data_IF_886508168542
#
_entry.id   IF_886508168542
#
_cell.length_a   1.000
_cell.length_b   1.000
_cell.length_c   1.000
_cell.angle_alpha   90.00
_cell.angle_beta   90.00
_cell.angle_gamma   90.00
#
_symmetry.space_group_name_H-M   'P 1'
#
loop_
_entity.id
_entity.type
_entity.pdbx_description
1 polymer ?
#
# COMPACT_ATOMS: atom_id res chain seq x y z
N UNK A 1 8.78 -37.99 6.13
CA UNK A 1 8.18 -36.94 5.09
C UNK A 1 9.19 -37.38 4.19
N UNK A 2 10.35 -36.57 4.16
CA UNK A 2 11.30 -36.42 3.06
C UNK A 2 11.26 -37.82 1.89
N UNK A 3 11.21 -38.92 2.76
CA UNK A 3 11.68 -40.18 1.96
C UNK A 3 10.24 -40.29 1.21
N UNK A 4 8.92 -40.07 2.03
CA UNK A 4 7.81 -40.28 1.82
C UNK A 4 7.23 -39.37 0.39
N UNK A 5 7.88 -37.98 0.31
CA UNK A 5 7.81 -37.30 -0.54
C UNK A 5 8.29 -37.89 -1.66
N UNK A 6 9.26 -38.66 -1.52
CA UNK A 6 10.55 -38.60 -2.82
C UNK A 6 9.61 -39.90 -3.61
N UNK A 7 8.90 -40.86 -2.92
CA UNK A 7 8.65 -41.93 -2.99
C UNK A 7 6.75 -41.89 -3.57
N UNK A 8 6.73 -40.05 -3.68
CA UNK A 8 5.51 -40.22 -4.63
C UNK A 8 4.10 -40.47 -2.95
N UNK A 9 4.00 -40.95 -2.21
CA UNK A 9 3.43 -41.65 -1.30
C UNK A 9 2.57 -40.57 -0.65
N UNK A 10 1.97 -39.63 -1.28
CA UNK A 10 1.29 -38.15 -0.98
C UNK A 10 0.34 -38.67 0.35
N UNK A 11 -0.40 -39.73 0.39
CA UNK A 11 -1.41 -39.71 1.48
C UNK A 11 -0.64 -39.58 2.84
N UNK A 12 0.37 -40.15 2.66
CA UNK A 12 1.65 -40.61 4.17
C UNK A 12 1.80 -39.45 4.16
N UNK A 13 2.34 -38.44 3.30
CA UNK A 13 2.70 -37.14 3.57
C UNK A 13 1.12 -36.05 4.24
N UNK A 14 0.43 -36.07 4.01
CA UNK A 14 -0.87 -35.42 4.24
C UNK A 14 -1.25 -36.10 6.23
N UNK A 15 -0.64 -37.89 6.37
CA UNK A 15 -0.89 -37.45 7.54
C UNK A 15 0.29 -37.35 8.55
N UNK A 16 1.30 -37.01 7.74
CA UNK A 16 2.22 -36.61 8.65
C UNK A 16 2.26 -35.22 8.66
N UNK A 17 1.42 -34.26 8.41
CA UNK A 17 1.40 -32.66 8.30
C UNK A 17 0.66 -32.49 9.30
N UNK A 18 -0.42 -33.26 9.18
CA UNK A 18 -1.92 -33.34 10.46
C UNK A 18 -1.45 -34.04 11.91
N UNK A 19 -0.26 -34.54 11.97
CA UNK A 19 0.92 -35.19 13.48
C UNK A 19 1.13 -33.78 13.33
N UNK A 20 1.72 -33.08 12.88
CA UNK A 20 2.79 -31.91 12.80
C UNK A 20 1.72 -30.52 13.39
N UNK A 21 0.96 -30.49 12.43
CA UNK A 21 -0.51 -29.43 13.46
C UNK A 21 -0.89 -29.96 14.68
N UNK A 22 -0.92 -30.97 14.84
CA UNK A 22 -1.46 -31.60 16.49
C UNK A 22 -0.51 -31.18 17.29
N UNK A 23 0.67 -31.92 16.49
CA UNK A 23 2.03 -31.23 17.65
C UNK A 23 2.46 -29.88 17.97
N UNK A 24 2.02 -28.44 16.94
CA UNK A 24 2.57 -27.23 17.46
C UNK A 24 1.23 -27.10 18.01
N UNK A 25 -0.43 -27.08 18.16
CA UNK A 25 -0.82 -26.99 18.80
C UNK A 25 -0.88 -27.16 20.40
N UNK A 26 -0.15 -28.51 20.60
CA UNK A 26 -0.65 -29.19 21.71
C UNK A 26 0.66 -29.03 22.30
N UNK A 27 2.23 -28.65 21.92
CA UNK A 27 3.29 -28.99 22.54
C UNK A 27 4.08 -27.65 22.99
N UNK A 28 3.47 -26.55 23.07
CA UNK A 28 4.19 -25.10 23.28
C UNK A 28 4.79 -25.15 24.23
N UNK A 29 4.67 -25.88 25.32
CA UNK A 29 5.75 -25.57 26.49
C UNK A 29 6.78 -26.42 26.85
N UNK A 30 7.01 -27.45 26.08
CA UNK A 30 8.16 -28.59 25.66
C UNK A 30 9.14 -27.98 25.15
N UNK A 31 10.24 -28.43 26.18
CA UNK A 31 11.81 -28.20 25.81
C UNK A 31 12.20 -28.03 24.53
N UNK A 32 12.11 -29.04 23.63
CA UNK A 32 12.21 -29.08 22.49
C UNK A 32 11.52 -28.24 21.16
N UNK A 33 10.55 -27.28 22.04
CA UNK A 33 9.53 -26.28 20.90
C UNK A 33 10.50 -25.74 20.32
N UNK A 34 11.41 -25.27 19.91
CA UNK A 34 12.60 -24.32 18.68
C UNK A 34 12.99 -25.26 17.42
N UNK A 35 12.93 -26.82 17.66
CA UNK A 35 13.23 -27.95 16.88
C UNK A 35 11.92 -28.53 16.51
N UNK A 36 11.35 -28.47 17.38
CA UNK A 36 9.91 -28.47 16.56
C UNK A 36 9.35 -27.58 14.96
N UNK A 37 9.41 -26.27 15.59
CA UNK A 37 8.95 -25.48 14.88
C UNK A 37 10.11 -25.20 14.06
N UNK A 38 10.98 -26.17 13.60
CA UNK A 38 12.16 -25.75 12.82
C UNK A 38 11.90 -26.72 11.64
N UNK A 39 11.55 -27.91 12.09
CA UNK A 39 11.20 -29.29 11.55
C UNK A 39 9.44 -29.23 10.89
N UNK A 40 8.84 -27.94 11.11
CA UNK A 40 7.80 -27.40 10.22
C UNK A 40 8.07 -26.77 9.21
N UNK A 41 9.04 -25.44 9.68
CA UNK A 41 9.40 -24.59 8.57
C UNK A 41 10.32 -25.36 7.14
N UNK A 42 10.78 -26.73 7.82
CA UNK A 42 11.52 -27.41 6.39
C UNK A 42 10.44 -28.16 6.05
N UNK A 43 9.64 -28.61 6.66
CA UNK A 43 8.38 -29.04 5.66
C UNK A 43 7.46 -28.22 5.01
N UNK A 44 7.29 -27.20 5.52
CA UNK A 44 6.16 -26.02 5.04
C UNK A 44 7.27 -25.87 3.31
N UNK A 45 8.21 -25.66 3.65
CA UNK A 45 9.41 -25.39 2.58
C UNK A 45 8.96 -26.62 1.39
N UNK A 46 9.23 -28.02 2.11
CA UNK A 46 9.66 -29.08 0.90
C UNK A 46 7.82 -29.14 0.18
N UNK A 47 6.77 -29.20 1.36
CA UNK A 47 5.42 -29.52 0.61
C UNK A 47 5.56 -27.85 -0.71
N UNK A 48 5.82 -26.94 -0.83
CA UNK A 48 5.49 -25.49 -1.65
C UNK A 48 6.74 -25.92 -2.78
N UNK A 49 7.68 -26.58 -2.84
CA UNK A 49 8.71 -26.92 -3.92
C UNK A 49 8.40 -28.11 -4.78
N UNK A 50 7.01 -28.78 -4.32
CA UNK A 50 6.93 -30.62 -5.09
C UNK A 50 6.14 -29.81 -5.96
N UNK A 51 5.85 -28.99 -6.65
CA UNK A 51 5.01 -28.42 -7.72
C UNK A 51 3.82 -29.31 -7.98
N UNK A 52 3.08 -30.16 -7.03
CA UNK A 52 2.00 -30.37 -6.89
C UNK A 52 0.69 -29.82 -6.51
N UNK A 53 0.22 -29.48 -7.02
CA UNK A 53 -0.95 -28.10 -6.65
C UNK A 53 -2.00 -28.69 -5.00
N UNK A 54 -1.97 -30.11 -4.82
CA UNK A 54 -2.67 -30.55 -3.64
C UNK A 54 -1.27 -30.11 -2.77
N UNK A 55 -0.37 -30.58 -2.64
CA UNK A 55 0.69 -30.33 -1.12
C UNK A 55 1.28 -29.22 -1.53
N UNK A 56 1.01 -28.08 -2.66
CA UNK A 56 0.99 -26.79 -2.15
C UNK A 56 0.21 -26.01 -1.36
N UNK A 57 -1.09 -26.36 -1.82
CA UNK A 57 -2.21 -25.84 -1.32
C UNK A 57 -1.80 -26.58 0.52
N UNK A 58 -1.72 -27.44 0.58
CA UNK A 58 -1.75 -28.24 2.15
C UNK A 58 -0.19 -27.51 2.92
N UNK A 59 0.41 -26.89 2.29
CA UNK A 59 1.43 -26.52 2.63
C UNK A 59 1.40 -24.95 2.88
N UNK A 60 0.60 -24.49 1.88
CA UNK A 60 -0.60 -23.00 2.19
C UNK A 60 -0.98 -22.86 3.63
N UNK A 61 -2.01 -23.89 3.51
CA UNK A 61 -2.99 -24.08 4.99
C UNK A 61 -2.29 -24.22 6.42
N UNK A 62 -1.36 -25.04 5.93
CA UNK A 62 -0.44 -25.35 7.35
C UNK A 62 0.60 -24.13 7.32
N UNK A 63 1.03 -23.25 6.72
CA UNK A 63 1.75 -21.82 7.02
C UNK A 63 0.78 -21.09 7.52
N UNK A 64 -0.40 -20.86 6.68
CA UNK A 64 -1.41 -19.91 7.58
C UNK A 64 -2.44 -20.34 9.18
N UNK A 65 -2.46 -21.63 9.33
CA UNK A 65 -2.23 -21.67 11.17
C UNK A 65 -1.64 -21.36 11.81
N UNK A 66 0.11 -21.54 11.64
CA UNK A 66 1.27 -21.46 12.15
C UNK A 66 1.84 -20.49 11.95
N UNK A 67 1.72 -19.05 11.43
CA UNK A 67 2.41 -18.05 11.03
C UNK A 67 2.78 -17.41 11.82
N UNK A 68 2.42 -17.39 13.18
CA UNK A 68 3.08 -16.62 14.29
C UNK A 68 3.76 -17.27 15.07
N UNK A 69 4.45 -18.48 14.55
CA UNK A 69 5.47 -19.57 15.85
C UNK A 69 7.15 -19.19 15.74
N UNK A 70 7.32 -18.41 14.36
CA UNK A 70 9.14 -17.81 14.56
C UNK A 70 9.17 -16.77 15.58
N UNK A 71 7.87 -15.50 15.75
CA UNK A 71 8.04 -14.82 16.91
C UNK A 71 8.34 -15.94 18.35
N UNK A 72 7.89 -17.24 18.27
CA UNK A 72 8.69 -18.23 19.60
C UNK A 72 9.53 -18.24 19.71
N UNK A 73 10.37 -18.35 18.79
CA UNK A 73 11.78 -18.90 18.41
C UNK A 73 12.74 -17.76 17.83
N UNK A 74 12.50 -16.67 18.12
CA UNK A 74 13.21 -15.75 17.40
C UNK A 74 13.94 -15.35 15.90
N UNK A 75 14.89 -14.72 15.80
CA UNK A 75 15.62 -13.99 14.57
C UNK A 75 16.79 -15.24 13.97
N UNK A 76 16.20 -16.29 14.11
CA UNK A 76 17.12 -17.56 13.67
C UNK A 76 15.87 -17.80 12.12
N UNK A 77 14.72 -17.55 11.83
CA UNK A 77 14.33 -18.33 10.79
C UNK A 77 13.72 -17.33 9.60
N UNK A 78 14.52 -16.35 9.64
CA UNK A 78 14.22 -15.03 8.64
C UNK A 78 14.43 -15.76 7.30
N UNK A 79 15.93 -16.07 7.30
CA UNK A 79 16.28 -17.05 5.96
C UNK A 79 14.89 -17.81 5.38
N UNK A 80 14.29 -18.46 6.46
CA UNK A 80 13.24 -19.49 5.96
C UNK A 80 11.72 -18.65 5.53
N UNK A 81 11.33 -17.43 6.08
CA UNK A 81 10.67 -16.79 5.47
C UNK A 81 10.71 -16.20 4.24
N UNK A 82 11.87 -16.07 4.09
CA UNK A 82 12.29 -14.83 2.67
C UNK A 82 12.06 -16.40 1.54
N UNK A 83 12.78 -17.30 1.66
CA UNK A 83 12.22 -18.66 1.02
C UNK A 83 11.11 -19.03 0.44
N UNK A 84 10.11 -19.32 1.86
CA UNK A 84 8.40 -19.33 1.50
C UNK A 84 7.49 -17.72 1.11
N UNK A 85 8.45 -16.94 1.23
CA UNK A 85 7.92 -15.57 0.54
C UNK A 85 8.02 -15.74 -0.85
N UNK A 86 9.37 -16.13 -1.32
CA UNK A 86 9.14 -16.26 -2.80
C UNK A 86 8.92 -16.67 -3.75
N UNK A 87 8.51 -18.24 -2.48
CA UNK A 87 7.71 -19.37 -3.79
C UNK A 87 6.37 -18.86 -3.51
N UNK A 88 5.43 -18.26 -2.60
CA UNK A 88 4.75 -17.44 -2.98
C UNK A 88 4.28 -16.26 -3.70
N UNK A 89 5.20 -15.38 -4.33
CA UNK A 89 5.65 -14.72 -5.54
C UNK A 89 6.00 -15.24 -6.22
N UNK A 90 6.56 -16.32 -6.75
CA UNK A 90 6.40 -17.36 -7.90
C UNK A 90 5.31 -17.93 -7.62
N UNK A 91 4.24 -18.35 -7.12
CA UNK A 91 3.33 -19.11 -7.40
C UNK A 91 2.28 -17.90 -7.66
N UNK A 92 1.56 -16.61 -7.45
CA UNK A 92 0.98 -15.66 -7.82
C UNK A 92 1.44 -15.14 -9.69
N UNK A 93 2.61 -16.10 -9.74
CA UNK A 93 2.78 -15.68 -11.09
C UNK A 93 2.06 -16.26 -12.41
N UNK A 94 2.06 -15.08 -13.30
CA UNK A 94 0.24 -15.04 -14.45
C UNK A 94 0.33 -16.31 -15.11
N UNK A 95 1.53 -17.10 -15.13
CA UNK A 95 2.00 -18.27 -16.07
C UNK A 95 1.24 -19.47 -15.30
N UNK A 96 0.64 -19.12 -13.91
CA UNK A 96 0.12 -20.10 -13.34
C UNK A 96 -1.36 -20.55 -13.16
N UNK A 97 -1.78 -21.43 -12.81
CA UNK A 97 -3.47 -21.19 -12.81
C UNK A 97 -4.38 -20.23 -11.34
N UNK A 98 -5.44 -20.32 -11.63
CA UNK A 98 -5.63 -19.52 -10.73
C UNK A 98 -5.90 -20.15 -9.59
N UNK A 99 -6.23 -21.36 -9.23
CA UNK A 99 -5.75 -22.03 -7.89
C UNK A 99 -4.80 -21.83 -7.10
N UNK A 100 -3.50 -22.26 -8.06
CA UNK A 100 -1.91 -21.88 -7.43
C UNK A 100 -1.80 -20.49 -7.24
N UNK A 101 -2.04 -19.23 -7.74
CA UNK A 101 -2.17 -18.15 -7.78
C UNK A 101 -2.88 -17.74 -6.72
N UNK A 102 -3.98 -18.27 -6.16
CA UNK A 102 -4.62 -17.91 -4.98
C UNK A 102 -4.10 -18.44 -3.36
N UNK A 103 -3.28 -19.74 -3.98
CA UNK A 103 -2.50 -19.43 -2.86
C UNK A 103 -1.42 -18.99 -2.82
N UNK A 104 -0.77 -18.77 -3.21
CA UNK A 104 0.21 -17.64 -3.34
C UNK A 104 0.25 -16.19 -2.76
N UNK A 105 -0.97 -15.68 -2.97
CA UNK A 105 -2.30 -14.44 -2.46
C UNK A 105 -2.25 -15.05 -1.22
N UNK A 106 -2.92 -16.08 -0.85
CA UNK A 106 -3.55 -16.63 0.45
C UNK A 106 -2.15 -16.21 1.13
N UNK A 107 -0.65 -17.12 0.68
CA UNK A 107 0.27 -16.97 1.68
C UNK A 107 1.16 -16.28 1.95
N UNK A 108 0.86 -14.87 1.16
CA UNK A 108 2.03 -13.29 0.86
C UNK A 108 0.44 -12.26 2.06
N UNK A 109 -0.98 -12.82 1.77
CA UNK A 109 -1.62 -11.87 2.54
C UNK A 109 -1.68 -12.13 3.92
N UNK A 110 -1.35 -13.31 4.44
CA UNK A 110 -1.30 -13.94 6.04
C UNK A 110 0.31 -13.51 6.52
N UNK A 111 1.32 -13.72 5.54
CA UNK A 111 2.70 -13.35 5.86
C UNK A 111 2.49 -11.49 5.79
N UNK A 112 2.22 -10.55 5.46
CA UNK A 112 2.11 -9.15 5.44
C UNK A 112 1.17 -8.86 6.37
N UNK A 113 -0.09 -9.12 6.66
CA UNK A 113 -1.34 -9.33 7.96
C UNK A 113 -0.12 -9.24 9.12
N UNK A 114 0.66 -10.48 9.10
CA UNK A 114 1.27 -10.84 10.31
C UNK A 114 2.18 -9.73 10.74
N UNK A 115 2.93 -9.55 9.71
CA UNK A 115 4.20 -8.42 9.86
C UNK A 115 3.38 -7.27 10.50
N UNK A 116 2.59 -6.83 10.04
CA UNK A 116 1.94 -5.28 9.91
C UNK A 116 0.88 -4.94 11.12
N UNK A 117 0.14 -6.54 11.70
CA UNK A 117 -0.61 -6.16 13.21
C UNK A 117 1.10 -6.07 14.24
N UNK A 118 2.12 -6.21 14.13
CA UNK A 118 2.82 -6.41 15.45
C UNK A 118 3.72 -5.03 15.36
N UNK A 119 3.53 -4.17 14.31
CA UNK A 119 4.41 -2.87 14.91
C UNK A 119 5.89 -3.37 14.28
N UNK A 120 6.26 -3.42 12.83
CA UNK A 120 7.35 -3.49 12.50
C UNK A 120 8.38 -2.71 12.58
N UNK A 121 7.73 -1.10 13.40
CA UNK A 121 8.02 0.01 13.40
C UNK A 121 9.45 0.15 14.57
N UNK A 122 8.63 -0.90 15.72
CA UNK A 122 8.87 -0.75 16.90
C UNK A 122 9.79 -1.87 17.62
N UNK A 123 9.88 -3.16 16.36
CA UNK A 123 10.86 -3.89 16.58
C UNK A 123 11.81 -4.09 15.30
N UNK A 124 13.12 -3.24 15.25
CA UNK A 124 13.73 -2.67 14.40
C UNK A 124 14.38 -3.77 13.43
N UNK A 125 13.70 -4.65 12.87
CA UNK A 125 13.63 -5.85 12.37
C UNK A 125 14.05 -5.41 10.52
N UNK A 126 14.82 -4.95 10.36
CA UNK A 126 14.94 -3.90 9.01
C UNK A 126 15.13 -5.10 7.88
N UNK A 127 15.10 -6.76 7.93
CA UNK A 127 14.80 -7.36 7.39
C UNK A 127 12.87 -7.49 6.81
N UNK A 128 12.16 -7.79 7.88
CA UNK A 128 10.54 -7.07 7.79
C UNK A 128 10.35 -6.38 6.83
N UNK A 129 11.31 -5.00 7.20
CA UNK A 129 10.72 -4.36 6.13
C UNK A 129 10.91 -4.47 4.54
N UNK A 130 12.48 -4.59 4.38
CA UNK A 130 12.55 -5.12 3.22
C UNK A 130 12.10 -6.15 2.58
N UNK A 131 11.70 -7.10 2.90
CA UNK A 131 10.77 -8.09 2.75
C UNK A 131 9.36 -7.51 2.32
N UNK A 132 8.88 -7.04 3.21
CA UNK A 132 7.25 -6.56 3.07
C UNK A 132 7.34 -5.51 2.13
N UNK A 133 8.38 -4.46 1.46
CA UNK A 133 8.63 -3.73 0.61
C UNK A 133 8.82 -4.32 -0.65
N UNK A 134 9.56 -5.35 -0.76
CA UNK A 134 9.43 -6.24 -2.11
C UNK A 134 8.03 -6.85 -2.68
N UNK A 135 7.69 -7.32 -1.43
CA UNK A 135 6.07 -7.84 -1.72
C UNK A 135 4.98 -7.26 -2.58
N UNK A 136 5.05 -5.85 -1.42
CA UNK A 136 4.28 -4.89 -1.94
C UNK A 136 4.75 -4.02 -3.57
N UNK A 137 5.91 -4.10 -4.33
CA UNK A 137 6.27 -3.49 -4.67
C UNK A 137 5.67 -4.63 -5.98
N UNK A 138 6.20 -6.36 -5.67
CA UNK A 138 5.43 -7.08 -6.17
C UNK A 138 4.20 -7.03 -7.01
N UNK A 139 2.98 -6.99 -5.79
CA UNK A 139 1.88 -6.54 -5.69
C UNK A 139 1.28 -5.31 -6.42
N UNK A 140 1.71 -4.30 -6.86
CA UNK A 140 1.66 -3.23 -7.50
C UNK A 140 2.07 -3.43 -9.24
N UNK A 141 3.16 -4.06 -9.22
CA UNK A 141 3.41 -4.33 -10.22
C UNK A 141 2.84 -5.55 -10.95
N UNK A 142 1.51 -6.46 -10.55
CA UNK A 142 1.10 -7.35 -10.67
C UNK A 142 -0.54 -6.56 -11.09
N UNK A 143 -0.67 -5.45 -10.25
CA UNK A 143 -1.72 -4.57 -10.77
C UNK A 143 -1.60 -3.72 -12.03
N UNK A 144 -0.42 -3.37 -12.08
CA UNK A 144 -0.11 -2.08 -13.33
C UNK A 144 -0.30 -2.87 -14.19
N UNK A 145 0.29 -3.92 -14.46
CA UNK A 145 1.34 -4.86 -15.85
C UNK A 145 -0.36 -5.22 -16.42
N UNK A 146 -1.40 -5.89 -15.10
CA UNK A 146 -2.69 -6.02 -16.11
C UNK A 146 -3.23 -5.19 -17.13
N UNK A 147 -3.13 -3.60 -16.02
CA UNK A 147 -3.68 -2.69 -16.64
C UNK A 147 -3.42 -1.87 -17.67
N UNK A 148 -2.37 -1.91 -17.80
CA UNK A 148 -1.42 -2.11 -19.18
C UNK A 148 -2.05 -2.49 -20.60
N UNK A 149 -2.14 -3.67 -20.41
CA UNK A 149 -2.54 -4.92 -20.97
C UNK A 149 -4.03 -4.66 -21.58
N UNK A 150 -4.94 -4.39 -20.30
CA UNK A 150 -6.26 -3.97 -20.84
C UNK A 150 -6.33 -2.49 -22.06
N UNK A 151 -5.15 -1.62 -21.39
CA UNK A 151 -5.20 -0.50 -22.14
C UNK A 151 -4.73 -0.61 -23.92
N UNK A 152 -4.04 -1.34 -23.98
CA UNK A 152 -3.72 -2.19 -25.39
C UNK A 152 -4.79 -2.67 -26.39
N UNK A 153 -6.36 -3.39 -25.40
CA UNK A 153 -6.70 -3.74 -26.56
C UNK A 153 -8.46 -2.88 -26.91
N UNK A 154 -8.15 -1.91 -25.95
CA UNK A 154 -9.19 -0.56 -26.28
C UNK A 154 -8.84 0.06 -27.66
N UNK A 155 -7.86 0.07 -28.37
CA UNK A 155 -7.79 0.24 -29.66
C UNK A 155 -8.35 -0.65 -31.08
N UNK A 156 -8.46 -1.63 -30.82
CA UNK A 156 -9.01 -2.86 -32.27
C UNK A 156 -9.92 -3.08 -31.94
N UNK A 157 -11.03 -2.57 -32.31
CA UNK A 157 -11.83 -3.11 -32.85
C UNK A 157 -12.30 -4.13 -33.45
N UNK A 158 -12.90 -5.15 -33.01
CA UNK A 158 -14.35 -5.80 -33.65
C UNK A 158 -14.61 -7.27 -33.15
N UNK A 159 -15.84 -7.62 -33.42
CA UNK A 159 -17.30 -7.93 -32.51
C UNK A 159 -17.33 -9.70 -32.10
N UNK A 160 -18.12 -9.36 -31.44
CA UNK A 160 -18.92 -10.67 -30.28
C UNK A 160 -18.69 -12.09 -31.42
N UNK A 161 -18.20 -12.57 -30.40
CA UNK A 161 -18.12 -14.22 -30.67
C UNK A 161 -18.75 -14.63 -29.40
N UNK A 162 -19.32 -16.08 -29.27
CA UNK A 162 -20.02 -17.19 -28.25
C UNK A 162 -20.00 -17.03 -26.85
N UNK A 163 -20.83 -17.14 -25.94
CA UNK A 163 -20.14 -17.39 -24.20
C UNK A 163 -19.45 -18.95 -24.29
N UNK A 164 -18.27 -18.92 -24.30
CA UNK A 164 -17.79 -20.13 -23.77
C UNK A 164 -17.51 -19.87 -22.63
N UNK A 165 -18.09 -20.77 -21.61
CA UNK A 165 -18.55 -21.78 -20.17
C UNK A 165 -16.77 -21.68 -19.99
N UNK A 166 -16.11 -20.67 -19.42
CA UNK A 166 -15.20 -20.29 -19.04
C UNK A 166 -15.59 -19.95 -17.54
N UNK A 167 -14.82 -20.62 -16.77
CA UNK A 167 -14.77 -20.56 -15.06
C UNK A 167 -14.60 -19.37 -14.73
N UNK A 168 -15.18 -19.04 -13.78
CA UNK A 168 -15.19 -17.49 -13.41
C UNK A 168 -13.97 -17.07 -12.94
N UNK A 169 -13.50 -16.06 -14.65
CA UNK A 169 -12.33 -15.72 -14.39
C UNK A 169 -11.98 -14.95 -12.65
N UNK A 170 -11.02 -15.55 -12.03
CA UNK A 170 -10.79 -14.89 -11.02
C UNK A 170 -9.97 -13.19 -11.04
N UNK A 171 -10.75 -12.45 -10.39
CA UNK A 171 -10.28 -10.96 -11.33
C UNK A 171 -9.09 -10.72 -9.84
N UNK A 172 -8.41 -11.06 -9.86
CA UNK A 172 -7.07 -11.34 -9.27
C UNK A 172 -6.43 -9.37 -8.85
N UNK A 173 -7.04 -9.07 -9.98
CA UNK A 173 -6.60 -7.07 -9.50
C UNK A 173 -7.60 -6.57 -8.59
N UNK A 174 -8.88 -6.62 -8.66
CA UNK A 174 -9.77 -6.88 -7.76
C UNK A 174 -9.07 -7.27 -6.27
N UNK A 175 -8.71 -8.79 -6.25
CA UNK A 175 -8.32 -9.15 -4.96
C UNK A 175 -6.74 -8.17 -4.13
N UNK A 176 -6.06 -7.96 -5.36
CA UNK A 176 -5.09 -7.11 -4.20
C UNK A 176 -5.63 -5.99 -4.15
N UNK A 177 -6.66 -5.33 -4.67
CA UNK A 177 -7.03 -4.10 -4.52
C UNK A 177 -7.87 -4.00 -3.42
N UNK A 178 -8.28 -5.08 -2.89
CA UNK A 178 -9.53 -5.38 -1.75
C UNK A 178 -8.37 -5.77 -0.96
N UNK A 179 -6.89 -6.77 -0.89
CA UNK A 179 -6.67 -7.01 0.24
C UNK A 179 -5.52 -5.00 0.61
N UNK A 180 -4.83 -4.94 -0.46
CA UNK A 180 -3.88 -3.39 0.07
C UNK A 180 -4.93 -2.30 0.51
N UNK A 181 -6.44 -2.17 0.23
CA UNK A 181 -7.05 -1.53 0.82
C UNK A 181 -7.27 -2.13 2.55
N UNK A 182 -7.56 -3.20 2.76
CA UNK A 182 -7.77 -3.75 4.11
C UNK A 182 -5.82 -3.71 5.12
N UNK A 183 -5.03 -3.55 4.34
CA UNK A 183 -3.71 -3.56 4.97
C UNK A 183 -4.09 -1.97 5.66
N UNK A 184 -3.76 -0.80 4.34
CA UNK A 184 -4.17 0.45 5.10
C UNK A 184 -5.24 0.81 5.67
N UNK A 185 -6.61 0.16 6.47
CA UNK A 185 -7.55 0.48 7.05
C UNK A 185 -7.39 -0.19 8.24
N UNK A 186 -6.17 -1.13 8.27
CA UNK A 186 -6.02 -2.01 9.49
C UNK A 186 -4.50 -1.76 10.33
N UNK A 187 -3.36 -1.56 9.36
CA UNK A 187 -2.49 -0.56 10.23
C UNK A 187 -2.39 0.29 10.84
N UNK A 188 -1.03 0.33 11.98
CA UNK A 188 -1.05 1.34 12.59
C UNK A 188 -0.57 2.87 11.60
N UNK A 189 -0.27 4.32 11.95
CA UNK A 189 0.11 5.05 11.59
C UNK A 189 1.58 4.91 10.67
N UNK A 190 2.50 4.53 11.81
CA UNK A 190 3.99 4.02 11.87
C UNK A 190 3.88 2.77 10.51
N UNK A 191 3.33 1.76 10.45
CA UNK A 191 3.35 1.03 9.40
C UNK A 191 2.78 1.45 8.02
N UNK A 192 1.76 2.51 8.19
CA UNK A 192 1.31 3.43 7.23
C UNK A 192 2.44 4.21 6.15
N UNK A 193 2.86 4.80 7.06
CA UNK A 193 4.00 5.81 6.37
C UNK A 193 4.82 4.67 5.56
N UNK A 194 4.81 3.19 5.72
CA UNK A 194 6.08 2.66 5.19
C UNK A 194 5.29 1.71 4.00
N UNK A 195 3.67 1.89 4.13
CA UNK A 195 3.31 1.65 2.68
C UNK A 195 3.29 2.66 1.63
N UNK A 196 2.56 3.67 2.35
CA UNK A 196 2.75 5.03 1.44
C UNK A 196 4.11 5.24 0.86
N UNK A 197 5.34 5.08 1.41
CA UNK A 197 6.57 5.61 0.99
C UNK A 197 7.08 4.60 0.03
N UNK A 198 7.17 3.53 0.49
CA UNK A 198 7.20 2.25 -0.86
C UNK A 198 6.46 2.49 -2.32
N UNK A 199 5.02 2.72 -1.85
CA UNK A 199 4.33 2.74 -2.83
C UNK A 199 4.93 4.12 -3.86
N UNK A 200 4.84 5.36 -3.09
CA UNK A 200 5.28 6.16 -3.77
C UNK A 200 6.50 6.23 -5.05
N UNK A 201 7.73 5.84 -3.99
CA UNK A 201 8.61 5.40 -4.86
C UNK A 201 8.97 4.47 -5.44
N UNK A 202 7.76 3.65 -5.83
CA UNK A 202 7.53 2.63 -6.97
C UNK A 202 7.18 3.70 -8.00
N UNK A 203 5.84 4.37 -7.68
CA UNK A 203 5.70 4.93 -8.94
C UNK A 203 6.20 5.73 -9.62
N UNK A 204 7.13 6.31 -8.52
CA UNK A 204 8.02 7.20 -9.49
C UNK A 204 9.47 6.84 -10.12
N UNK A 205 9.60 5.65 -9.46
CA UNK A 205 10.70 4.75 -10.29
C UNK A 205 10.08 4.43 -11.47
N UNK A 206 8.79 3.72 -11.28
CA UNK A 206 7.95 3.29 -12.80
C UNK A 206 7.53 4.72 -13.82
N UNK A 207 7.88 5.50 -13.93
CA UNK A 207 7.56 7.15 -14.15
C UNK A 207 5.72 6.62 -14.56
N UNK A 208 5.24 6.36 -13.40
CA UNK A 208 3.69 5.83 -13.62
C UNK A 208 2.85 7.84 -13.49
N UNK A 209 3.37 8.20 -12.70
CA UNK A 209 2.87 9.92 -12.76
C UNK A 209 2.81 10.39 -13.74
N UNK A 210 3.68 9.99 -14.86
CA UNK A 210 3.26 10.76 -16.39
C UNK A 210 1.92 10.42 -17.59
N UNK A 211 1.62 9.06 -17.53
CA UNK A 211 0.81 8.46 -18.51
C UNK A 211 -0.08 8.10 -17.78
N UNK A 212 -0.78 7.63 -16.47
CA UNK A 212 -1.95 6.87 -16.10
C UNK A 212 -2.30 7.84 -14.75
N UNK A 213 -2.55 9.25 -14.35
CA UNK A 213 -2.83 9.82 -13.48
C UNK A 213 -4.32 9.28 -13.24
N UNK A 214 -5.10 9.44 -13.81
CA UNK A 214 -6.46 9.46 -13.72
C UNK A 214 -6.78 7.96 -12.94
N UNK A 215 -6.16 6.82 -14.01
CA UNK A 215 -6.02 5.50 -12.69
C UNK A 215 -5.29 5.43 -11.53
N UNK A 216 -4.53 6.01 -11.13
CA UNK A 216 -3.91 5.89 -10.75
C UNK A 216 -4.94 6.79 -9.25
N UNK A 217 -4.99 7.91 -9.69
CA UNK A 217 -5.79 8.50 -8.67
C UNK A 217 -7.16 7.87 -8.63
N UNK A 218 -7.83 6.99 -9.07
CA UNK A 218 -8.92 6.04 -8.50
C UNK A 218 -8.73 4.76 -7.87
N UNK A 219 -7.56 4.27 -8.16
CA UNK A 219 -7.05 3.44 -7.39
C UNK A 219 -6.53 3.55 -6.11
N UNK A 220 -5.73 4.78 -5.89
CA UNK A 220 -5.28 5.59 -5.03
C UNK A 220 -6.95 6.03 -3.58
N UNK A 221 -7.76 6.60 -4.42
CA UNK A 221 -9.61 6.95 -3.95
C UNK A 221 -10.09 5.69 -3.26
N UNK A 222 -9.71 4.33 -4.16
CA UNK A 222 -10.61 3.20 -3.50
C UNK A 222 -10.40 2.77 -2.86
N UNK A 223 -8.62 2.52 -2.50
CA UNK A 223 -7.71 2.07 -1.38
C UNK A 223 -8.12 2.88 -0.06
N UNK A 224 -8.23 4.37 -0.58
CA UNK A 224 -8.15 4.95 0.32
C UNK A 224 -9.62 5.54 1.06
N UNK A 225 -10.35 4.95 0.32
CA UNK A 225 -12.00 5.67 0.94
C UNK A 225 -12.74 5.23 2.28
N UNK A 226 -12.31 3.83 2.84
CA UNK A 226 -12.71 3.35 4.18
C UNK A 226 -11.63 3.59 4.95
N UNK A 227 -10.61 4.70 4.78
CA UNK A 227 -9.72 5.19 5.69
C UNK A 227 -10.03 5.79 6.85
N UNK A 228 -9.59 5.93 8.33
CA UNK A 228 -9.68 7.48 8.85
C UNK A 228 -9.19 8.68 8.25
N UNK A 229 -9.77 9.67 9.15
CA UNK A 229 -9.16 11.13 8.61
C UNK A 229 -7.76 11.26 9.43
N UNK A 230 -7.21 10.57 10.16
CA UNK A 230 -5.91 10.77 10.59
C UNK A 230 -5.37 9.82 9.66
N UNK A 231 -5.70 8.83 8.66
CA UNK A 231 -4.73 8.49 7.68
C UNK A 231 -4.49 8.99 7.04
N UNK A 232 -5.66 9.86 6.25
CA UNK A 232 -6.13 10.61 5.00
C UNK A 232 -4.86 11.50 5.47
N UNK A 233 -4.66 12.26 6.35
CA UNK A 233 -4.04 13.59 7.09
C UNK A 233 -2.31 12.91 6.72
N UNK A 234 -2.40 11.94 7.39
CA UNK A 234 -0.50 11.41 7.39
C UNK A 234 -0.55 10.90 5.89
N UNK A 235 -1.52 10.65 5.37
CA UNK A 235 -0.85 10.11 3.46
C UNK A 235 -0.89 11.60 2.71
N UNK A 236 -1.45 12.47 2.82
CA UNK A 236 -1.35 13.80 2.17
C UNK A 236 -0.07 14.34 2.96
N UNK A 237 0.65 14.00 4.06
CA UNK A 237 1.83 14.56 4.72
C UNK A 237 3.06 13.55 4.26
N UNK A 238 2.59 12.83 3.54
CA UNK A 238 3.60 12.16 3.37
C UNK A 238 3.56 12.21 1.82
N UNK A 239 2.71 12.70 0.97
CA UNK A 239 2.94 12.76 -0.80
C UNK A 239 3.33 14.09 -0.62
N UNK A 240 3.24 15.10 0.40
CA UNK A 240 4.18 16.48 0.34
C UNK A 240 5.43 16.40 0.73
N UNK A 241 5.92 15.66 1.27
CA UNK A 241 7.22 15.05 1.77
C UNK A 241 8.04 14.55 0.64
N UNK A 242 6.95 13.59 -0.36
CA UNK A 242 7.65 13.00 -1.48
C UNK A 242 8.26 13.72 -2.53
N UNK A 243 6.97 14.79 -2.54
CA UNK A 243 7.61 15.84 -3.46
C UNK A 243 8.36 16.85 -3.25
N UNK A 244 8.71 17.49 -2.10
CA UNK A 244 9.70 18.04 -1.98
C UNK A 244 11.21 17.36 -1.96
N UNK A 245 11.11 16.02 -1.48
CA UNK A 245 12.37 15.07 -2.22
C UNK A 245 12.98 14.76 -3.39
N UNK A 246 11.83 15.03 -4.26
CA UNK A 246 12.14 14.85 -5.92
C UNK A 246 11.94 16.00 -6.33
N UNK A 247 11.65 17.21 -5.67
CA UNK A 247 11.66 18.59 -6.80
C UNK A 247 12.69 18.75 -7.16
N UNK A 248 14.07 18.54 -7.26
CA UNK A 248 15.04 18.96 -7.51
C UNK A 248 15.78 17.78 -8.27
N UNK A 249 15.67 16.69 -8.47
CA UNK A 249 15.69 15.40 -9.32
C UNK A 249 14.96 14.90 -10.56
N UNK A 250 13.54 15.09 -10.22
CA UNK A 250 12.26 14.83 -11.10
C UNK A 250 11.91 15.47 -12.05
N UNK A 251 11.78 15.17 -13.38
CA UNK A 251 10.90 16.13 -14.43
C UNK A 251 9.71 16.85 -13.80
N UNK A 252 9.52 17.91 -14.44
CA UNK A 252 8.44 18.87 -14.26
C UNK A 252 6.80 18.35 -14.99
N UNK A 253 7.08 17.28 -15.72
CA UNK A 253 5.94 16.59 -15.83
C UNK A 253 5.64 15.52 -14.93
N UNK A 254 6.72 14.98 -14.15
CA UNK A 254 6.28 14.12 -13.61
C UNK A 254 5.52 14.79 -12.22
N UNK A 255 6.10 16.27 -11.71
CA UNK A 255 5.61 17.03 -10.93
C UNK A 255 4.20 17.42 -11.12
N UNK A 256 3.77 17.72 -12.16
CA UNK A 256 2.28 17.76 -12.68
C UNK A 256 1.80 17.22 -12.48
N UNK A 257 1.97 15.59 -12.64
CA UNK A 257 0.97 14.58 -12.92
C UNK A 257 0.80 14.77 -10.75
N UNK A 258 1.79 14.37 -10.22
CA UNK A 258 1.76 14.49 -8.45
C UNK A 258 1.14 15.21 -7.93
N UNK A 259 0.90 16.75 -8.63
CA UNK A 259 0.54 17.33 -7.92
C UNK A 259 -1.09 17.55 -8.31
N UNK A 260 -1.35 17.03 -9.77
CA UNK A 260 -2.70 16.78 -10.30
C UNK A 260 -3.52 15.46 -9.46
N UNK A 261 -2.71 14.72 -9.02
CA UNK A 261 -3.54 13.62 -8.05
C UNK A 261 -3.65 13.99 -6.88
N UNK A 262 -2.53 15.14 -6.07
CA UNK A 262 -2.63 15.47 -5.15
C UNK A 262 -4.24 16.25 -5.07
N UNK A 263 -4.07 17.06 -5.77
CA UNK A 263 -5.75 17.86 -5.74
C UNK A 263 -6.87 17.18 -5.85
N UNK A 264 -6.93 16.13 -6.67
CA UNK A 264 -7.90 15.24 -6.69
C UNK A 264 -8.37 14.13 -5.23
N UNK A 265 -7.18 14.03 -4.72
CA UNK A 265 -6.82 13.13 -3.83
C UNK A 265 -7.85 13.83 -2.39
N UNK A 266 -7.57 15.27 -2.31
CA UNK A 266 -8.11 16.16 -1.24
C UNK A 266 -9.39 16.09 -1.20
N UNK A 267 -10.21 16.09 -2.50
CA UNK A 267 -11.87 15.93 -2.43
C UNK A 267 -12.17 14.73 -1.25
N UNK A 268 -11.48 14.03 -1.41
CA UNK A 268 -11.95 12.71 -0.37
C UNK A 268 -11.60 13.47 1.30
N UNK A 269 -11.42 14.30 1.46
CA UNK A 269 -11.32 14.85 2.63
C UNK A 269 -12.84 15.66 2.67
N UNK A 270 -13.18 16.34 1.59
CA UNK A 270 -14.88 17.03 1.69
C UNK A 270 -15.78 15.93 1.69
N UNK A 271 -15.52 14.88 1.19
CA UNK A 271 -16.88 13.67 1.49
C UNK A 271 -16.74 12.63 2.51
N UNK A 272 -15.80 12.96 3.50
CA UNK A 272 -15.63 12.39 4.82
C UNK A 272 -15.97 13.13 6.07
N UNK A 273 -16.06 14.69 5.37
CA UNK A 273 -16.62 15.84 6.33
C UNK A 273 -18.31 15.67 5.98
N UNK A 274 -18.56 15.43 5.25
CA UNK A 274 -20.13 15.16 4.67
C UNK A 274 -20.77 13.64 5.45
N UNK A 275 -19.78 13.33 5.53
CA UNK A 275 -20.26 11.59 6.63
C UNK A 275 -20.44 11.96 7.72
N UNK A 276 -19.27 12.48 8.32
CA UNK A 276 -19.16 12.85 9.74
C UNK A 276 -20.23 13.54 10.53
N UNK A 277 -20.82 14.49 9.12
CA UNK A 277 -22.15 15.79 9.76
C UNK A 277 -22.86 14.40 10.19
N UNK A 278 -23.06 13.69 9.11
CA UNK A 278 -23.96 12.22 9.47
C UNK A 278 -24.15 11.31 10.65
N UNK A 279 -22.35 11.26 11.07
CA UNK A 279 -22.38 10.31 11.86
C UNK A 279 -22.50 10.91 13.12
N UNK A 280 -22.85 12.09 13.89
CA UNK A 280 -22.59 12.59 15.16
C UNK A 280 -23.49 12.14 16.23
N UNK A 281 -23.50 10.52 17.01
CA UNK A 281 -23.11 10.10 17.60
C UNK A 281 -22.57 8.86 18.09
N UNK A 282 -21.43 8.96 18.09
CA UNK A 282 -20.10 8.07 19.38
C UNK A 282 -18.51 8.24 19.36
N UNK A 283 -18.53 8.88 20.45
CA UNK A 283 -17.13 8.72 20.87
C UNK A 283 -16.37 9.73 20.39
N UNK A 284 -16.06 10.88 20.82
CA UNK A 284 -15.04 11.88 20.79
C UNK A 284 -14.28 11.54 21.70
N UNK A 285 -12.73 11.61 20.83
CA UNK A 285 -11.33 11.49 21.78
C UNK A 285 -10.85 12.78 21.55
N UNK A 286 -10.61 13.36 23.09
CA UNK A 286 -10.11 14.82 22.50
C UNK A 286 -8.61 15.08 22.32
N UNK A 287 -7.51 13.96 22.49
CA UNK A 287 -6.01 13.75 22.40
C UNK A 287 -6.54 13.76 20.30
N UNK A 288 -6.56 12.80 19.51
CA UNK A 288 -7.06 12.83 18.34
C UNK A 288 -7.22 14.05 17.29
N UNK A 289 -8.04 14.70 18.21
CA UNK A 289 -8.18 15.80 17.38
C UNK A 289 -7.43 17.04 17.47
N UNK A 290 -6.70 17.16 18.50
CA UNK A 290 -5.13 18.05 18.60
C UNK A 290 -4.24 17.58 17.48
N UNK A 291 -4.13 16.38 17.61
CA UNK A 291 -3.24 15.72 16.56
C UNK A 291 -3.11 15.92 15.35
N UNK A 292 -4.82 15.41 14.98
CA UNK A 292 -5.04 15.87 13.21
C UNK A 292 -5.22 17.60 12.95
N UNK A 293 -5.21 18.08 13.84
CA UNK A 293 -5.20 19.87 13.80
C UNK A 293 -4.02 20.39 13.41
N UNK A 294 -3.00 19.88 14.03
CA UNK A 294 -1.49 20.28 14.33
C UNK A 294 -0.78 19.64 13.04
N UNK A 295 -1.07 18.47 12.17
CA UNK A 295 -0.49 17.62 10.88
C UNK A 295 -1.41 18.64 9.88
N UNK A 296 -2.82 18.80 9.66
CA UNK A 296 -3.61 19.35 9.13
C UNK A 296 -2.95 20.88 8.34
N UNK A 297 -2.61 21.48 9.64
CA UNK A 297 -1.64 22.85 9.52
C UNK A 297 -0.63 22.71 8.70
N UNK A 298 0.20 21.21 9.44
CA UNK A 298 1.62 21.25 8.81
C UNK A 298 1.07 20.87 7.32
N UNK A 299 0.61 20.52 7.14
CA UNK A 299 0.63 19.85 5.40
C UNK A 299 0.06 21.11 4.32
N UNK A 300 -0.98 22.03 5.10
CA UNK A 300 -1.03 23.39 4.46
C UNK A 300 -0.25 24.29 4.70
N UNK A 301 1.20 24.66 5.41
CA UNK A 301 2.44 25.24 5.39
C UNK A 301 3.10 24.53 4.55
N UNK A 302 2.92 23.21 3.89
CA UNK A 302 4.13 22.30 3.68
C UNK A 302 3.68 22.39 1.87
N UNK A 303 2.41 22.92 1.74
CA UNK A 303 1.91 23.19 0.19
C UNK A 303 2.55 24.49 -0.01
N UNK A 304 2.29 25.39 0.98
CA UNK A 304 2.61 26.77 0.94
C UNK A 304 4.47 27.07 0.53
N UNK A 305 4.70 25.73 1.33
CA UNK A 305 6.33 26.22 0.76
C UNK A 305 6.97 25.64 -0.45
N UNK A 306 5.95 24.16 -1.14
CA UNK A 306 6.25 23.71 -1.77
C UNK A 306 6.13 24.70 -3.77
N UNK A 307 4.49 25.90 -3.31
CA UNK A 307 4.23 26.51 -3.98
C UNK A 307 5.31 27.51 -3.92
N UNK A 308 6.28 28.74 -2.61
CA UNK A 308 7.40 28.96 -3.07
C UNK A 308 8.49 28.30 -3.82
N UNK A 309 8.71 27.11 -3.74
CA UNK A 309 9.64 26.68 -4.36
C UNK A 309 9.65 26.29 -5.87
N UNK A 310 8.38 26.09 -6.00
CA UNK A 310 8.38 26.40 -7.55
C UNK A 310 8.59 27.50 -8.29
N UNK A 311 8.08 28.79 -7.57
CA UNK A 311 8.67 29.92 -8.15
C UNK A 311 10.11 30.31 -7.88
N UNK A 312 10.86 29.68 -7.45
CA UNK A 312 12.34 29.61 -7.30
C UNK A 312 12.60 28.46 -8.84
N UNK A 313 12.01 27.37 -8.88
CA UNK A 313 12.38 26.86 -9.80
C UNK A 313 11.50 27.04 -11.28
N UNK A 314 11.14 28.16 -11.34
CA UNK A 314 10.93 29.09 -12.90
C UNK A 314 11.67 29.63 -13.22
N UNK A 315 12.72 29.95 -12.35
CA UNK A 315 14.10 31.03 -12.51
C UNK A 315 15.10 30.29 -13.24
N UNK A 316 14.83 28.46 -13.01
CA UNK A 316 15.84 27.66 -13.25
C UNK A 316 15.78 26.89 -14.41
N UNK A 317 14.53 26.63 -14.59
CA UNK A 317 13.84 25.71 -15.48
C UNK A 317 13.55 26.86 -16.21
N UNK A 318 13.50 25.71 -17.78
CA UNK A 318 13.24 26.51 -19.27
C UNK A 318 11.50 26.21 -19.52
N UNK A 319 11.70 24.80 -18.48
CA UNK A 319 9.80 24.76 -19.12
C UNK A 319 8.31 25.09 -18.54
N UNK A 320 8.97 26.96 -18.20
CA UNK A 320 7.86 27.64 -17.33
C UNK A 320 6.45 27.18 -17.90
N UNK A 321 6.09 26.48 -18.88
CA UNK A 321 4.57 26.60 -18.99
C UNK A 321 3.99 25.37 -18.02
N UNK A 322 4.46 24.16 -18.04
CA UNK A 322 4.62 23.07 -16.93
C UNK A 322 4.72 23.47 -15.52
N UNK A 323 5.04 24.80 -15.43
CA UNK A 323 5.53 25.26 -13.97
C UNK A 323 4.54 25.63 -13.31
N UNK A 324 3.78 26.29 -14.42
CA UNK A 324 2.49 27.08 -14.19
C UNK A 324 1.56 25.72 -14.04
N UNK A 325 1.02 25.07 -14.75
CA UNK A 325 0.33 24.21 -14.19
C UNK A 325 0.76 23.67 -13.15
N UNK A 326 1.57 23.34 -12.67
CA UNK A 326 2.47 22.67 -11.40
C UNK A 326 1.90 23.66 -10.74
N UNK A 327 2.05 24.95 -10.33
CA UNK A 327 1.76 25.86 -9.46
C UNK A 327 0.29 26.28 -9.58
N UNK A 328 -1.06 25.85 -10.25
CA UNK A 328 -2.08 25.73 -10.69
C UNK A 328 -2.85 24.77 -10.19
N UNK A 329 -1.99 23.93 -9.81
CA UNK A 329 -2.73 22.03 -8.95
C UNK A 329 -2.58 22.54 -7.50
N UNK A 330 -1.10 23.04 -7.40
CA UNK A 330 -0.86 23.37 -5.94
C UNK A 330 -1.54 24.29 -4.72
N UNK A 331 -2.19 25.23 -5.93
CA UNK A 331 -3.33 26.71 -5.70
C UNK A 331 -4.42 26.05 -5.23
N UNK A 332 -4.86 25.03 -6.52
CA UNK A 332 -5.74 24.24 -6.17
C UNK A 332 -5.99 23.35 -4.84
N UNK A 333 -5.14 22.58 -4.85
CA UNK A 333 -5.08 21.62 -3.69
C UNK A 333 -5.14 22.80 -2.23
N UNK A 334 -4.67 23.56 -2.31
CA UNK A 334 -4.57 24.72 -1.33
C UNK A 334 -5.87 25.27 -0.64
N UNK A 335 -6.48 25.81 -1.50
CA UNK A 335 -7.88 25.99 -1.65
C UNK A 335 -8.76 24.88 -1.30
N UNK A 336 -8.66 23.67 -1.86
CA UNK A 336 -9.62 22.85 -1.24
C UNK A 336 -9.12 22.01 0.15
N UNK A 337 -7.94 22.18 0.37
CA UNK A 337 -7.93 21.99 1.71
C UNK A 337 -8.20 23.12 2.62
N UNK A 338 -7.77 24.30 2.14
CA UNK A 338 -8.63 25.38 3.02
C UNK A 338 -9.63 24.95 3.18
N UNK A 339 -10.73 25.05 1.98
CA UNK A 339 -12.14 24.61 2.72
C UNK A 339 -12.45 23.27 3.61
N UNK A 340 -11.45 22.43 3.62
CA UNK A 340 -11.92 21.00 4.19
C UNK A 340 -11.15 21.78 5.62
N UNK A 341 -10.89 22.88 6.08
CA UNK A 341 -10.45 22.92 7.39
C UNK A 341 -11.63 23.81 8.45
N UNK A 342 -11.67 23.65 9.64
CA UNK A 342 -12.22 24.30 10.26
C UNK A 342 -11.96 26.04 10.57
N UNK A 343 -12.74 26.41 10.65
CA UNK A 343 -12.55 28.27 10.45
C UNK A 343 -11.66 28.85 11.55
N UNK A 344 -11.03 28.24 12.55
CA UNK A 344 -10.58 28.33 13.59
C UNK A 344 -9.10 28.41 13.36
N UNK A 345 -8.52 27.04 12.62
CA UNK A 345 -7.56 26.57 12.19
C UNK A 345 -7.16 27.12 10.84
N UNK A 346 -7.98 27.56 9.64
CA UNK A 346 -7.78 28.51 8.72
C UNK A 346 -7.39 29.70 9.18
N UNK A 347 -7.98 30.59 10.10
CA UNK A 347 -7.59 31.66 10.67
C UNK A 347 -5.75 31.91 10.96
N UNK A 348 -5.86 30.52 11.85
CA UNK A 348 -4.03 30.57 12.60
C UNK A 348 -3.44 30.17 11.16
N UNK A 349 -3.63 29.18 10.64
CA UNK A 349 -2.70 29.27 9.22
C UNK A 349 -2.14 29.98 8.50
N UNK A 350 -2.99 31.10 7.96
CA UNK A 350 -2.99 32.49 7.03
C UNK A 350 -2.27 33.36 8.24
N UNK A 351 -2.53 33.18 9.59
CA UNK A 351 -1.77 34.24 10.33
C UNK A 351 -0.35 33.72 10.54
N UNK A 352 -0.11 32.72 10.45
CA UNK A 352 1.33 31.99 10.42
C UNK A 352 1.80 32.59 9.21
N UNK A 353 1.54 32.02 7.88
CA UNK A 353 2.10 32.21 7.14
C UNK A 353 2.34 33.59 6.54
N UNK A 354 0.98 34.65 6.53
CA UNK A 354 1.42 36.00 6.47
C UNK A 354 3.02 36.22 7.26
N UNK A 355 3.19 36.24 7.87
CA UNK A 355 4.91 35.96 8.92
C UNK A 355 5.86 35.79 8.02
N UNK A 356 5.67 34.54 6.88
CA UNK A 356 7.19 34.49 6.36
C UNK A 356 6.83 34.71 5.06
N UNK A 357 5.85 34.96 4.27
CA UNK A 357 5.63 34.42 2.61
C UNK A 357 5.95 36.30 2.17
N UNK A 358 7.08 36.69 1.16
CA UNK A 358 6.73 37.17 0.03
C UNK A 358 5.54 37.62 -0.16
N UNK A 359 4.80 38.86 -0.23
CA UNK A 359 3.74 38.86 -1.24
C UNK A 359 3.23 38.64 -2.24
N UNK A 360 2.64 37.66 -2.59
CA UNK A 360 2.16 36.77 -3.54
C UNK A 360 1.22 37.99 -4.30
N UNK A 361 1.80 38.68 -5.09
CA UNK A 361 0.99 39.43 -5.93
C UNK A 361 0.07 38.53 -6.81
N UNK A 362 -1.31 37.93 -6.58
CA UNK A 362 -1.81 37.37 -7.51
C UNK A 362 -2.84 37.78 -7.82
N UNK A 363 -2.91 37.83 -9.17
CA UNK A 363 -3.52 38.26 -10.34
C UNK A 363 -5.29 37.90 -10.23
N UNK A 364 -5.21 37.16 -9.46
CA UNK A 364 -6.73 36.39 -9.11
C UNK A 364 -6.98 36.08 -7.99
N UNK A 365 -8.15 37.27 -6.65
CA UNK A 365 -8.49 37.21 -5.57
C UNK A 365 -8.36 35.34 -4.96
N UNK A 366 -8.06 35.24 -4.00
CA UNK A 366 -7.98 34.12 -3.10
C UNK A 366 -9.48 34.09 -2.48
N UNK A 367 -10.21 34.61 -2.71
CA UNK A 367 -11.75 34.60 -1.86
C UNK A 367 -12.81 35.32 -3.14
N UNK A 368 -13.62 34.66 -3.35
CA UNK A 368 -14.63 35.28 -4.01
C UNK A 368 -15.86 33.77 -3.51
N UNK A 369 -17.07 34.96 -3.39
CA UNK A 369 -17.95 34.07 -2.31
C UNK A 369 -18.82 32.81 -2.81
#
# INVERSE_FOLDING_TARGET
MNRDLDRGSYNKVEISVNIINLLLDNCRKVSSWTILVQNYFEMVKRLLQTEEERLESLGTELFQRHINLHYDVGNTLYKEYNIIAKKFVEFMGRENENTRRLNGFTGISVMCTNLLLKNISKNADKWNIILFKKILEFLLGELLYSLKKENYYVEETKPETEPELTEPLVNFNSIIIAYIRELVIRCNLENLVIIVNTIFTYLSNSNLWNCQNEFITNLFITIMVESSEEKLDVFLHRLIIHIKNIQDSSSTFELVGIAKFMANFVTLFERHQESDLQKSVVSFSPDASKLNAKIKKQNFMDILELIQMSIEMSKTRNDIKLIGEYQDKLIETTNKLSCAMPNKLKINSVITSGASMPIMIAEKPFFLP
#
